data_IF_173314879863
#
_entry.id   IF_173314879863
#
_cell.length_a   1.000
_cell.length_b   1.000
_cell.length_c   1.000
_cell.angle_alpha   90.00
_cell.angle_beta   90.00
_cell.angle_gamma   90.00
#
_symmetry.space_group_name_H-M   'P 1'
#
loop_
_entity.id
_entity.type
_entity.pdbx_description
1 polymer ?
#
# COMPACT_ATOMS: atom_id res chain seq x y z
N UNK A 1 46.97 -10.60 71.25
CA UNK A 1 45.78 -10.50 70.43
C UNK A 1 45.31 -9.90 69.48
N UNK A 2 45.60 -9.89 68.03
CA UNK A 2 45.15 -9.16 66.97
C UNK A 2 43.66 -9.44 66.37
N UNK A 3 42.96 -8.54 67.03
CA UNK A 3 41.57 -8.87 65.82
C UNK A 3 42.01 -8.17 64.76
N UNK A 4 42.01 -9.15 63.41
CA UNK A 4 41.60 -8.75 61.89
C UNK A 4 40.28 -8.52 61.61
N UNK A 5 39.92 -6.83 61.30
CA UNK A 5 39.05 -6.26 61.13
C UNK A 5 38.69 -6.66 59.12
N UNK A 6 37.70 -7.22 59.18
CA UNK A 6 37.84 -7.85 57.62
C UNK A 6 36.57 -6.59 56.89
N UNK A 7 37.21 -6.12 55.95
CA UNK A 7 36.34 -4.86 54.88
C UNK A 7 35.59 -5.72 53.79
N UNK A 8 34.62 -5.32 53.82
CA UNK A 8 33.56 -6.72 52.30
C UNK A 8 33.62 -5.24 51.95
N UNK A 9 34.10 -5.19 50.54
CA UNK A 9 33.81 -4.06 49.41
C UNK A 9 32.38 -4.70 48.92
N UNK A 10 31.27 -4.17 49.00
CA UNK A 10 30.48 -4.66 48.38
C UNK A 10 30.59 -3.82 47.07
N UNK A 11 30.59 -4.47 45.64
CA UNK A 11 30.91 -3.57 44.31
C UNK A 11 29.51 -3.47 44.13
N UNK A 12 28.83 -2.37 44.38
CA UNK A 12 27.34 -1.97 43.60
C UNK A 12 27.20 -2.07 42.00
N UNK A 13 26.80 -3.36 41.29
CA UNK A 13 26.77 -3.60 39.89
C UNK A 13 25.66 -2.63 39.49
N UNK A 14 25.87 -1.12 38.87
CA UNK A 14 24.73 -0.45 38.43
C UNK A 14 24.32 -0.98 37.26
N UNK A 15 23.20 -1.32 37.04
CA UNK A 15 23.09 -2.03 35.33
C UNK A 15 22.34 -0.97 35.12
N UNK A 16 23.28 0.08 33.93
CA UNK A 16 22.61 0.78 33.08
C UNK A 16 21.58 0.30 31.99
N UNK A 17 20.37 0.47 32.41
CA UNK A 17 19.28 -0.40 31.27
C UNK A 17 19.29 1.13 30.28
N UNK A 18 19.85 0.59 29.13
CA UNK A 18 20.07 1.34 27.95
C UNK A 18 18.82 0.72 27.22
N UNK A 19 17.98 2.22 27.54
CA UNK A 19 16.39 2.15 26.89
C UNK A 19 17.44 2.72 25.58
N UNK A 20 16.66 1.90 24.68
CA UNK A 20 16.94 2.47 23.21
C UNK A 20 15.88 3.41 22.69
N UNK A 21 15.42 4.48 22.77
CA UNK A 21 14.70 5.31 22.23
C UNK A 21 14.83 4.97 20.68
N UNK A 22 13.76 4.76 20.72
CA UNK A 22 13.39 4.87 18.82
C UNK A 22 13.67 6.09 18.89
N UNK A 23 14.08 6.85 17.72
CA UNK A 23 14.34 8.14 17.44
C UNK A 23 13.06 8.52 16.62
N UNK A 24 12.62 9.75 17.36
CA UNK A 24 11.37 10.57 17.36
C UNK A 24 10.91 10.65 15.62
N UNK A 25 11.79 10.57 14.72
CA UNK A 25 12.15 10.40 13.15
C UNK A 25 11.73 9.17 12.98
N UNK A 26 11.87 8.25 13.18
CA UNK A 26 11.52 6.63 13.07
C UNK A 26 9.70 6.41 13.18
N UNK A 27 9.27 7.11 13.76
CA UNK A 27 7.70 7.49 13.96
C UNK A 27 7.12 8.17 12.42
N UNK A 28 7.74 9.20 12.39
CA UNK A 28 7.51 9.80 11.51
C UNK A 28 7.24 9.33 9.94
N UNK A 29 8.69 8.48 9.56
CA UNK A 29 8.96 7.44 8.82
C UNK A 29 7.58 6.27 8.41
N UNK A 30 7.41 5.75 9.22
CA UNK A 30 6.39 4.74 9.52
C UNK A 30 4.61 5.56 9.08
N UNK A 31 4.41 6.35 9.89
CA UNK A 31 3.20 7.40 9.79
C UNK A 31 3.01 7.23 8.00
N UNK A 32 4.11 8.13 7.80
CA UNK A 32 4.29 8.23 6.17
C UNK A 32 4.08 7.41 5.42
N UNK A 33 4.64 6.03 5.37
CA UNK A 33 4.44 5.16 4.80
C UNK A 33 2.88 4.52 4.57
N UNK A 34 2.43 4.66 5.77
CA UNK A 34 1.18 3.96 5.85
C UNK A 34 0.04 4.73 5.65
N UNK A 35 0.63 6.28 5.27
CA UNK A 35 -0.57 7.36 4.86
C UNK A 35 -0.36 6.99 3.27
N UNK A 36 0.90 6.72 2.75
CA UNK A 36 0.75 6.41 1.41
C UNK A 36 0.04 5.04 0.89
N UNK A 37 0.77 4.59 1.76
CA UNK A 37 -0.57 2.75 1.28
C UNK A 37 -1.86 2.96 1.49
N UNK A 38 -2.37 3.99 2.13
CA UNK A 38 -3.88 4.35 2.71
C UNK A 38 -4.24 5.25 1.11
N UNK A 39 -3.66 6.23 1.13
CA UNK A 39 -3.64 6.75 -0.17
C UNK A 39 -4.20 5.69 -1.47
N UNK A 40 -3.17 5.08 -1.40
CA UNK A 40 -3.58 3.98 -3.12
C UNK A 40 -4.74 2.78 -2.68
N UNK A 41 -4.73 2.39 -1.59
CA UNK A 41 -6.17 1.59 -0.87
C UNK A 41 -7.20 2.54 -1.54
N UNK A 42 -7.12 3.64 -1.49
CA UNK A 42 -8.50 4.56 -1.54
C UNK A 42 -8.45 4.82 -2.86
N UNK A 43 -7.79 4.66 -3.57
CA UNK A 43 -7.81 5.14 -5.17
C UNK A 43 -8.17 3.87 -6.20
N UNK A 44 -7.66 2.88 -5.37
CA UNK A 44 -8.07 1.02 -6.01
C UNK A 44 -9.33 1.12 -5.49
N UNK A 45 -9.86 1.18 -4.04
CA UNK A 45 -11.28 0.90 -3.88
C UNK A 45 -11.98 1.98 -4.26
N UNK A 46 -11.73 3.07 -4.70
CA UNK A 46 -12.89 4.05 -5.84
C UNK A 46 -12.64 3.27 -7.68
N UNK A 47 -11.47 3.10 -8.03
CA UNK A 47 -11.51 2.11 -9.07
C UNK A 47 -12.86 0.96 -9.48
N UNK A 48 -12.49 0.08 -8.45
CA UNK A 48 -13.66 -1.07 -8.06
C UNK A 48 -15.10 -0.79 -7.74
N UNK A 49 -15.38 -0.04 -6.63
CA UNK A 49 -16.86 0.90 -7.06
C UNK A 49 -17.45 1.26 -8.07
N UNK A 50 -16.51 1.75 -9.80
CA UNK A 50 -16.70 2.38 -10.22
C UNK A 50 -16.57 1.56 -11.83
N UNK A 51 -16.44 0.26 -11.53
CA UNK A 51 -15.73 -0.93 -12.57
C UNK A 51 -17.12 -0.95 -13.51
N UNK A 52 -18.42 -0.89 -13.20
CA UNK A 52 -19.68 -0.90 -13.44
C UNK A 52 -19.99 0.37 -14.75
N UNK A 53 -19.61 1.04 -13.71
CA UNK A 53 -19.59 2.82 -14.86
C UNK A 53 -18.82 2.83 -15.93
N UNK A 54 -17.22 2.13 -15.53
CA UNK A 54 -15.98 2.19 -16.53
C UNK A 54 -16.40 0.82 -17.77
N UNK A 55 -16.58 0.15 -17.30
CA UNK A 55 -17.34 -0.54 -18.44
C UNK A 55 -18.83 -0.57 -18.97
N UNK A 56 -19.51 0.19 -18.57
CA UNK A 56 -20.82 0.33 -19.36
C UNK A 56 -20.83 0.85 -20.69
N UNK A 57 -20.67 -0.29 -22.01
CA UNK A 57 -20.73 -0.26 -23.49
C UNK A 57 -21.97 0.81 -23.88
N UNK A 58 -22.58 1.38 -23.34
CA UNK A 58 -23.78 2.02 -23.83
C UNK A 58 -23.33 3.63 -23.46
N UNK A 59 -22.80 3.83 -22.88
CA UNK A 59 -22.35 5.27 -22.70
C UNK A 59 -20.77 5.63 -22.91
N UNK A 60 -20.62 6.81 -24.04
CA UNK A 60 -19.55 7.43 -24.44
C UNK A 60 -18.74 8.64 -22.80
N UNK A 61 -19.94 9.59 -22.39
CA UNK A 61 -19.27 9.94 -21.04
C UNK A 61 -19.43 8.94 -19.81
N UNK A 62 -18.32 8.73 -18.97
CA UNK A 62 -18.91 7.71 -17.67
C UNK A 62 -18.88 8.71 -16.35
N UNK A 63 -18.23 10.20 -16.80
CA UNK A 63 -18.15 11.15 -15.42
C UNK A 63 -17.03 10.12 -14.47
N UNK A 64 -16.31 9.42 -14.48
CA UNK A 64 -15.28 8.66 -14.17
C UNK A 64 -14.13 9.21 -14.40
N UNK A 65 -13.77 10.85 -13.87
CA UNK A 65 -12.42 11.72 -14.27
C UNK A 65 -11.63 11.62 -13.41
N UNK A 66 -10.50 12.15 -13.58
CA UNK A 66 -9.28 12.40 -12.94
C UNK A 66 -9.80 12.94 -11.81
N UNK A 67 -10.60 14.71 -11.91
CA UNK A 67 -11.00 15.15 -10.95
C UNK A 67 -11.52 14.27 -9.82
N UNK A 68 -12.58 13.62 -10.34
CA UNK A 68 -13.75 12.84 -9.51
C UNK A 68 -12.76 12.02 -9.06
N UNK A 69 -11.66 11.47 -9.27
CA UNK A 69 -10.70 10.67 -8.61
C UNK A 69 -9.64 11.20 -6.80
N UNK A 70 -9.37 12.80 -7.64
CA UNK A 70 -8.77 13.17 -7.06
C UNK A 70 -9.50 13.59 -5.20
N UNK A 71 -10.66 14.25 -5.73
CA UNK A 71 -12.02 14.68 -4.97
C UNK A 71 -12.34 13.57 -3.88
N UNK A 72 -12.17 12.74 -4.25
CA UNK A 72 -13.08 11.34 -3.53
C UNK A 72 -11.68 10.56 -2.52
N UNK A 73 -10.43 11.20 -3.74
CA UNK A 73 -9.17 10.40 -2.44
C UNK A 73 -9.01 11.10 -1.50
N UNK A 74 -9.11 12.51 -1.70
CA UNK A 74 -8.53 13.50 -0.33
C UNK A 74 -9.94 13.76 0.19
N UNK A 75 -11.23 13.65 0.51
CA UNK A 75 -12.08 13.43 1.10
C UNK A 75 -12.49 11.82 1.68
N UNK A 76 -12.14 10.90 1.34
CA UNK A 76 -12.25 9.78 1.96
C UNK A 76 -10.57 9.73 2.88
N UNK A 77 -9.56 10.27 2.30
CA UNK A 77 -7.91 9.81 3.39
C UNK A 77 -8.91 11.32 4.73
N UNK A 78 -9.16 12.23 4.18
CA UNK A 78 -9.47 13.23 5.52
C UNK A 78 -10.39 12.73 6.48
N UNK A 79 -11.53 11.74 6.17
CA UNK A 79 -12.43 10.57 6.93
C UNK A 79 -11.99 9.94 7.89
N UNK A 80 -10.77 9.31 6.57
CA UNK A 80 -10.15 8.07 7.81
C UNK A 80 -8.52 8.89 8.79
N UNK A 81 -8.07 9.38 8.35
CA UNK A 81 -6.80 9.97 9.00
C UNK A 81 -6.80 11.21 9.91
N UNK A 82 -8.00 11.91 9.36
CA UNK A 82 -8.78 13.22 10.02
C UNK A 82 -7.42 14.56 9.37
N UNK A 83 -6.63 14.39 8.38
CA UNK A 83 -6.12 15.02 8.43
C UNK A 83 -6.55 15.22 6.51
N UNK A 84 -6.57 16.70 6.80
CA UNK A 84 -6.88 17.37 5.25
C UNK A 84 -5.67 17.61 4.54
N UNK A 85 -5.40 17.25 3.52
CA UNK A 85 -4.24 17.88 2.27
C UNK A 85 -5.26 18.71 1.12
N UNK A 86 -6.25 19.05 0.95
CA UNK A 86 -6.94 20.51 0.89
C UNK A 86 -5.93 22.22 1.84
N UNK A 87 -5.13 21.48 2.57
CA UNK A 87 -4.73 22.54 3.76
C UNK A 87 -3.02 21.99 4.10
N UNK A 88 -2.23 22.02 3.00
CA UNK A 88 -0.75 21.64 2.58
C UNK A 88 -0.13 22.09 3.62
N UNK A 89 -0.26 23.01 4.41
CA UNK A 89 0.62 23.67 5.13
C UNK A 89 0.55 23.41 6.87
N UNK A 90 -0.54 22.39 6.93
CA UNK A 90 -0.59 22.04 8.20
C UNK A 90 -0.52 20.15 7.89
N UNK A 91 0.06 19.65 7.39
CA UNK A 91 -0.28 18.42 7.15
C UNK A 91 1.56 17.91 6.85
N UNK A 92 2.56 17.48 7.89
CA UNK A 92 3.60 16.94 7.62
C UNK A 92 3.26 16.44 6.31
N UNK A 93 4.70 16.41 5.21
CA UNK A 93 4.96 15.34 4.21
C UNK A 93 3.09 15.86 3.22
N UNK A 94 2.81 16.71 3.28
CA UNK A 94 1.42 17.13 2.43
C UNK A 94 1.94 16.72 0.78
N UNK A 95 3.54 17.50 0.76
CA UNK A 95 3.63 17.79 -0.86
C UNK A 95 3.78 16.45 -1.20
N UNK A 96 4.87 14.77 -0.59
CA UNK A 96 4.35 13.41 -1.08
C UNK A 96 3.29 13.23 -1.09
N UNK A 97 2.10 13.35 0.12
CA UNK A 97 0.54 12.84 -0.17
C UNK A 97 0.11 13.62 -1.19
N UNK A 98 0.24 14.48 -1.48
CA UNK A 98 -0.36 15.24 -3.07
C UNK A 98 -0.10 14.87 -4.46
N UNK A 99 1.21 14.59 -4.17
CA UNK A 99 2.05 13.81 -5.65
C UNK A 99 1.79 12.13 -5.61
N UNK A 100 0.70 11.76 -5.15
CA UNK A 100 0.54 10.54 -4.97
C UNK A 100 -0.93 10.77 -5.59
N UNK A 101 -1.85 11.50 -4.78
CA UNK A 101 -3.15 12.19 -5.33
C UNK A 101 -3.01 12.50 -7.20
N UNK A 102 -2.09 12.89 -7.35
CA UNK A 102 -1.62 13.52 -8.31
C UNK A 102 -1.65 12.62 -9.55
N UNK A 103 -0.89 11.47 -9.25
CA UNK A 103 -0.86 10.78 -9.96
C UNK A 103 -2.26 9.69 -10.30
N UNK A 104 -2.56 9.33 -9.06
CA UNK A 104 -4.17 8.74 -9.38
C UNK A 104 -4.60 9.68 -10.30
N UNK A 105 -4.86 11.43 -10.08
CA UNK A 105 -5.53 11.53 -10.90
C UNK A 105 -5.21 11.85 -12.72
N UNK A 106 -3.97 11.44 -12.84
CA UNK A 106 -3.06 11.57 -13.92
C UNK A 106 -3.42 10.89 -14.38
N UNK A 107 -3.21 8.77 -13.54
CA UNK A 107 -3.84 8.16 -14.47
C UNK A 107 -5.04 7.60 -14.97
N UNK A 108 -6.14 8.37 -13.68
CA UNK A 108 -7.71 8.39 -14.72
C UNK A 108 -7.53 9.32 -15.87
N UNK A 109 -6.95 10.35 -15.69
CA UNK A 109 -6.96 11.38 -16.79
C UNK A 109 -6.78 10.34 -18.80
N UNK A 110 -5.25 10.14 -18.42
CA UNK A 110 -4.70 9.35 -19.29
C UNK A 110 -5.42 8.06 -20.02
N UNK A 111 -6.36 7.56 -18.64
CA UNK A 111 -7.04 6.60 -19.02
C UNK A 111 -8.63 7.09 -19.65
N UNK A 112 -8.83 8.32 -19.95
CA UNK A 112 -10.36 8.61 -20.55
C UNK A 112 -10.87 8.47 -21.79
N UNK A 113 -9.77 8.09 -22.97
CA UNK A 113 -9.64 7.42 -23.99
C UNK A 113 -10.43 6.19 -24.61
N UNK A 114 -9.92 5.36 -23.26
CA UNK A 114 -10.05 3.63 -23.46
C UNK A 114 -11.65 3.81 -22.28
N UNK A 115 -11.44 4.45 -20.95
CA UNK A 115 -13.02 4.26 -20.33
C UNK A 115 -14.05 4.92 -20.95
N UNK A 116 -13.92 5.84 -21.62
CA UNK A 116 -15.15 6.27 -22.43
C UNK A 116 -15.49 6.34 -23.59
N UNK A 117 -14.86 5.02 -24.06
CA UNK A 117 -15.19 4.69 -25.59
C UNK A 117 -16.45 3.46 -25.58
N UNK A 118 -17.10 3.89 -26.20
CA UNK A 118 -18.66 3.52 -26.27
C UNK A 118 -18.60 1.63 -26.81
N UNK A 119 -19.75 0.99 -26.83
CA UNK A 119 -19.83 -0.12 -27.72
C UNK A 119 -18.67 -1.10 -26.94
N UNK A 120 -17.78 -1.28 -26.31
CA UNK A 120 -17.03 -2.17 -25.73
C UNK A 120 -16.73 -2.18 -23.98
N UNK A 121 -17.32 -3.20 -23.52
CA UNK A 121 -17.93 -3.73 -22.08
C UNK A 121 -16.83 -4.05 -21.38
N UNK A 122 -15.79 -4.21 -21.88
CA UNK A 122 -14.75 -4.94 -20.71
C UNK A 122 -13.62 -3.89 -21.20
N UNK A 123 -13.21 -2.46 -20.32
CA UNK A 123 -12.11 -1.78 -20.72
C UNK A 123 -10.32 -1.93 -20.31
N UNK A 124 -10.46 -2.94 -19.47
CA UNK A 124 -9.05 -3.71 -18.91
C UNK A 124 -9.01 -2.57 -17.89
N UNK A 125 -8.70 -1.27 -17.57
CA UNK A 125 -8.81 -0.06 -16.29
C UNK A 125 -9.36 -0.72 -15.06
N UNK A 126 -9.07 -1.61 -14.95
CA UNK A 126 -9.29 -2.66 -13.42
C UNK A 126 -8.56 -1.91 -12.27
N UNK A 127 -8.51 -2.01 -10.49
CA UNK A 127 -7.59 -1.86 -9.55
C UNK A 127 -6.16 -2.10 -9.66
N UNK A 128 -6.08 -3.15 -9.80
CA UNK A 128 -4.46 -3.68 -10.38
C UNK A 128 -3.73 -2.66 -11.32
N UNK A 129 -4.53 -2.80 -12.61
CA UNK A 129 -3.77 -1.86 -13.28
C UNK A 129 -3.65 -0.15 -13.13
N UNK A 130 -4.78 0.09 -12.58
CA UNK A 130 -4.22 1.34 -11.95
C UNK A 130 -3.79 1.75 -10.83
N UNK A 131 -3.26 1.16 -10.20
CA UNK A 131 -2.37 0.73 -8.89
C UNK A 131 -0.80 1.15 -9.80
N UNK A 132 -0.63 -0.27 -10.35
CA UNK A 132 0.51 -0.32 -10.93
C UNK A 132 1.37 1.19 -12.06
N UNK A 133 0.12 1.66 -12.43
CA UNK A 133 0.39 3.07 -13.06
C UNK A 133 0.65 4.24 -12.13
N UNK A 134 -0.14 4.31 -11.44
CA UNK A 134 -0.19 5.25 -10.12
C UNK A 134 1.71 5.28 -9.63
N UNK A 135 1.89 3.29 -9.20
CA UNK A 135 3.40 3.43 -8.29
C UNK A 135 4.17 4.26 -9.57
N UNK A 136 4.02 3.82 -10.56
CA UNK A 136 5.05 3.96 -11.77
C UNK A 136 5.18 5.75 -11.59
N UNK A 137 3.90 6.66 -12.21
CA UNK A 137 4.15 7.75 -12.08
C UNK A 137 4.31 8.54 -10.83
N UNK A 138 4.27 7.93 -9.67
CA UNK A 138 4.75 8.42 -8.28
C UNK A 138 5.99 8.21 -7.89
N UNK A 139 6.38 7.26 -8.11
CA UNK A 139 8.22 7.07 -8.30
C UNK A 139 8.75 7.72 -9.26
N UNK A 140 8.16 8.30 -10.69
CA UNK A 140 9.16 8.97 -11.40
C UNK A 140 8.77 10.57 -10.66
N UNK A 141 8.09 11.01 -9.52
CA UNK A 141 7.54 12.58 -9.26
C UNK A 141 8.57 12.87 -7.66
N UNK A 142 8.28 11.30 -6.56
CA UNK A 142 8.82 10.82 -5.48
C UNK A 142 10.00 10.29 -5.25
N UNK A 143 10.62 9.41 -6.10
CA UNK A 143 11.51 8.49 -5.46
C UNK A 143 11.36 7.51 -4.71
N UNK A 144 10.26 7.60 -4.54
CA UNK A 144 9.37 6.71 -3.14
C UNK A 144 8.63 5.59 -4.53
N UNK A 145 9.17 4.16 -4.34
CA UNK A 145 8.92 2.65 -4.79
C UNK A 145 7.34 2.00 -3.93
N UNK A 146 6.06 1.86 -4.45
CA UNK A 146 4.97 1.05 -4.17
C UNK A 146 4.98 -0.02 -5.33
N UNK A 147 4.33 -1.09 -4.53
CA UNK A 147 4.12 -2.56 -5.36
C UNK A 147 3.07 -2.73 -5.18
N UNK A 148 2.24 -3.72 -5.48
CA UNK A 148 1.03 -4.82 -5.46
C UNK A 148 1.50 -5.70 -5.81
N UNK A 149 2.11 -6.66 -4.45
CA UNK A 149 2.80 -8.17 -4.51
C UNK A 149 1.89 -9.02 -4.06
N UNK A 150 2.16 -10.21 -4.61
CA UNK A 150 1.71 -11.19 -4.26
C UNK A 150 2.33 -12.99 -4.60
N UNK A 151 1.96 -13.61 -4.37
CA UNK A 151 2.68 -15.08 -4.26
C UNK A 151 2.43 -15.66 -5.67
N UNK A 152 1.07 -15.46 -5.94
CA UNK A 152 -0.03 -15.98 -6.91
C UNK A 152 0.20 -14.38 -7.98
N UNK A 153 1.39 -14.12 -8.37
CA UNK A 153 1.18 -13.23 -9.40
C UNK A 153 0.28 -13.17 -10.68
N UNK A 154 -0.21 -12.43 -10.93
CA UNK A 154 -0.30 -12.23 -12.65
C UNK A 154 0.34 -11.90 -13.25
N UNK A 155 0.72 -10.62 -12.95
CA UNK A 155 1.57 -9.73 -13.69
C UNK A 155 3.29 -9.67 -13.17
N UNK A 156 4.23 -10.28 -14.08
CA UNK A 156 5.44 -9.92 -13.69
C UNK A 156 5.70 -9.13 -12.34
N UNK A 157 5.71 -7.59 -12.91
CA UNK A 157 5.81 -6.54 -11.97
C UNK A 157 5.55 -6.84 -10.54
N UNK A 158 4.06 -7.50 -10.15
CA UNK A 158 3.84 -7.44 -8.78
C UNK A 158 4.83 -8.94 -8.04
N UNK A 159 5.94 -9.47 -9.13
CA UNK A 159 6.67 -10.46 -8.46
C UNK A 159 7.13 -10.05 -7.38
N UNK A 160 7.24 -11.13 -6.07
CA UNK A 160 7.37 -10.47 -4.89
C UNK A 160 9.37 -10.36 -4.63
N UNK A 161 10.01 -9.73 -4.31
CA UNK A 161 11.23 -10.17 -4.35
C UNK A 161 11.78 -10.62 -2.80
N UNK A 162 12.60 -11.08 -2.51
CA UNK A 162 13.21 -11.39 -1.28
C UNK A 162 12.57 -11.26 0.64
N UNK A 163 12.38 -10.15 0.33
CA UNK A 163 12.04 -9.48 1.70
C UNK A 163 9.79 -9.49 1.18
N UNK A 164 9.75 -9.52 0.28
CA UNK A 164 8.71 -9.17 0.12
C UNK A 164 7.78 -10.83 0.13
N UNK A 165 8.67 -11.79 -0.16
CA UNK A 165 7.98 -13.41 -0.28
C UNK A 165 8.28 -13.89 1.39
N UNK A 166 9.42 -13.11 2.24
CA UNK A 166 9.29 -13.40 3.61
C UNK A 166 8.24 -13.42 4.51
N UNK A 167 8.08 -11.54 4.23
CA UNK A 167 6.96 -11.00 5.02
C UNK A 167 5.39 -11.93 4.31
N UNK A 168 5.32 -11.74 2.60
CA UNK A 168 3.98 -12.51 2.59
C UNK A 168 3.41 -13.86 3.23
N UNK A 169 4.87 -14.88 3.20
CA UNK A 169 4.74 -16.14 4.34
C UNK A 169 4.45 -15.75 5.00
N UNK A 170 4.93 -14.49 6.20
CA UNK A 170 4.38 -14.39 7.50
C UNK A 170 2.99 -13.92 7.53
N UNK A 171 2.43 -13.17 6.77
CA UNK A 171 1.18 -12.72 6.45
C UNK A 171 0.02 -13.77 6.71
N UNK A 172 0.66 -14.75 6.14
CA UNK A 172 -0.22 -16.23 5.41
C UNK A 172 -0.65 -17.13 7.02
N UNK A 173 0.53 -16.56 7.96
CA UNK A 173 0.44 -17.56 9.22
C UNK A 173 -0.37 -17.00 10.63
N UNK A 174 -1.18 -17.55 10.50
CA UNK A 174 -1.99 -17.36 11.69
C UNK A 174 -1.51 -16.88 12.90
N UNK A 175 -0.54 -16.94 13.40
CA UNK A 175 0.46 -16.30 14.38
C UNK A 175 0.63 -14.91 14.24
N UNK A 176 0.58 -14.37 13.00
CA UNK A 176 0.86 -13.05 12.73
C UNK A 176 -0.70 -12.43 12.43
N UNK A 177 -0.82 -10.93 13.20
CA UNK A 177 -1.83 -10.59 13.73
C UNK A 177 -2.63 -9.92 12.25
N UNK A 178 -4.06 -10.48 11.95
CA UNK A 178 -4.84 -9.89 10.63
C UNK A 178 -4.49 -8.64 10.61
N UNK A 179 -4.17 -7.83 9.56
CA UNK A 179 -4.49 -6.52 9.17
C UNK A 179 -2.88 -5.98 9.66
N UNK A 180 -2.23 -6.66 10.36
CA UNK A 180 -0.87 -5.47 11.25
C UNK A 180 0.20 -5.76 9.57
N UNK A 181 0.47 -4.55 9.49
CA UNK A 181 2.00 -4.29 8.55
C UNK A 181 2.77 -4.60 9.34
N UNK A 182 3.73 -5.10 8.41
CA UNK A 182 5.30 -5.55 8.62
C UNK A 182 5.97 -4.43 8.19
N UNK A 183 7.13 -3.83 8.83
CA UNK A 183 8.51 -3.15 8.34
C UNK A 183 9.75 -3.31 8.96
N UNK A 184 10.41 -3.09 8.33
CA UNK A 184 12.02 -3.17 8.55
C UNK A 184 12.61 -2.46 7.89
N UNK A 185 13.72 -1.63 8.66
CA UNK A 185 14.86 -0.88 8.19
C UNK A 185 15.97 -1.19 7.44
N UNK A 186 16.45 -1.30 6.21
CA UNK A 186 17.38 -2.14 5.01
C UNK A 186 18.32 -0.80 4.35
N UNK A 187 18.79 -1.75 3.79
CA UNK A 187 19.79 -0.91 2.59
C UNK A 187 19.30 -1.59 1.38
N UNK A 188 18.71 -0.56 0.07
CA UNK A 188 18.59 -0.64 -0.95
C UNK A 188 19.39 0.50 -1.34
N UNK A 189 20.38 -0.49 -3.22
CA UNK A 189 21.05 0.48 -4.10
C UNK A 189 21.80 1.51 -2.69
N UNK A 190 22.82 0.84 -1.63
CA UNK A 190 23.41 1.51 -0.85
C UNK A 190 22.70 2.70 0.34
N UNK A 191 21.46 2.77 -0.25
CA UNK A 191 20.73 3.99 0.65
C UNK A 191 19.69 3.17 1.90
N UNK A 192 19.95 3.89 3.00
CA UNK A 192 18.49 3.77 3.90
C UNK A 192 17.69 4.01 3.48
N UNK A 193 16.55 2.94 3.83
CA UNK A 193 15.60 2.94 3.57
C UNK A 193 14.31 2.52 4.54
N UNK A 194 13.07 3.03 4.47
CA UNK A 194 12.37 1.73 5.71
C UNK A 194 11.65 1.14 4.54
N UNK A 195 11.72 -0.37 4.46
CA UNK A 195 10.41 -1.20 3.75
C UNK A 195 9.53 -1.65 4.57
N UNK A 196 8.05 -1.08 3.85
CA UNK A 196 7.08 -1.72 5.03
C UNK A 196 6.06 -2.46 3.93
N UNK A 197 5.40 -3.26 4.79
CA UNK A 197 4.50 -4.30 4.38
C UNK A 197 2.86 -3.82 4.35
N UNK A 198 1.82 -3.26 3.78
CA UNK A 198 0.59 -3.90 4.32
C UNK A 198 -0.47 -4.85 3.34
N UNK A 199 -0.81 -6.08 4.58
CA UNK A 199 -1.40 -7.22 4.04
C UNK A 199 -2.81 -6.62 3.52
N UNK A 200 -2.90 -7.27 2.62
CA UNK A 200 -3.91 -7.15 1.42
C UNK A 200 -5.20 -8.02 1.44
N UNK A 201 -6.18 -7.98 1.64
CA UNK A 201 -7.25 -9.15 1.91
C UNK A 201 -8.50 -8.78 1.18
N UNK A 202 -9.07 -10.33 0.51
CA UNK A 202 -10.00 -10.24 -0.30
C UNK A 202 -11.50 -10.00 -0.14
N UNK A 203 -11.85 -8.85 -0.74
CA UNK A 203 -13.15 -8.14 -0.54
C UNK A 203 -14.49 -8.73 -1.46
N UNK A 204 -15.76 -8.47 -1.40
CA UNK A 204 -17.02 -9.22 -2.35
C UNK A 204 -16.46 -8.53 -3.47
N UNK A 205 -16.22 -7.44 -3.85
CA UNK A 205 -15.63 -7.18 -4.88
C UNK A 205 -14.46 -7.59 -6.17
N UNK A 206 -13.70 -7.91 -5.10
CA UNK A 206 -12.73 -9.17 -5.86
C UNK A 206 -13.02 -10.47 -6.50
N UNK A 207 -13.83 -10.63 -6.28
CA UNK A 207 -14.90 -12.47 -5.87
C UNK A 207 -15.35 -12.18 -7.49
N UNK A 208 -15.68 -11.05 -8.30
CA UNK A 208 -16.19 -11.30 -9.75
C UNK A 208 -14.89 -11.76 -10.48
N UNK A 209 -13.38 -11.40 -9.96
CA UNK A 209 -12.32 -11.33 -10.69
C UNK A 209 -11.23 -12.61 -10.33
N UNK A 210 -11.69 -12.73 -9.09
CA UNK A 210 -10.86 -13.73 -8.50
C UNK A 210 -11.28 -15.34 -7.76
N UNK A 211 -12.78 -14.88 -7.36
CA UNK A 211 -13.54 -15.87 -6.74
C UNK A 211 -13.57 -17.47 -7.17
N UNK A 212 -14.76 -18.00 -6.47
CA UNK A 212 -14.91 -19.33 -7.29
C UNK A 212 -15.73 -19.38 -8.59
N UNK A 213 -15.92 -20.39 -9.67
CA UNK A 213 -14.91 -21.46 -9.70
C UNK A 213 -13.82 -21.37 -9.90
N UNK A 214 -12.16 -21.63 -8.99
CA UNK A 214 -10.94 -21.46 -9.77
C UNK A 214 -10.76 -22.09 -11.52
N UNK A 215 -10.39 -21.37 -11.92
CA UNK A 215 -10.04 -21.69 -13.35
C UNK A 215 -11.03 -20.92 -14.71
N UNK A 216 -12.25 -20.66 -13.99
CA UNK A 216 -12.92 -19.95 -14.65
C UNK A 216 -12.84 -18.81 -15.66
N UNK A 217 -12.61 -18.59 -16.70
CA UNK A 217 -12.84 -17.15 -17.45
C UNK A 217 -13.05 -16.60 -16.94
N UNK A 218 -12.47 -15.19 -16.77
CA UNK A 218 -13.34 -13.84 -16.12
C UNK A 218 -13.32 -13.17 -17.60
N UNK A 219 -14.32 -11.89 -17.73
CA UNK A 219 -14.46 -11.20 -19.05
C UNK A 219 -13.67 -10.63 -19.61
N UNK A 220 -12.03 -10.49 -18.74
CA UNK A 220 -10.85 -9.62 -19.38
C UNK A 220 -10.06 -11.12 -19.68
N UNK A 221 -10.36 -12.20 -19.92
CA UNK A 221 -9.58 -13.56 -20.40
C UNK A 221 -8.61 -14.25 -19.05
N UNK A 222 -8.69 -13.98 -17.91
CA UNK A 222 -7.57 -13.79 -16.97
C UNK A 222 -8.44 -15.50 -16.19
N UNK A 223 -7.60 -16.50 -15.99
CA UNK A 223 -8.44 -17.41 -14.89
C UNK A 223 -8.82 -16.66 -13.36
N UNK A 224 -9.71 -17.06 -12.93
CA UNK A 224 -10.11 -16.94 -11.11
C UNK A 224 -9.14 -17.90 -10.66
N UNK A 225 -8.93 -17.68 -9.48
CA UNK A 225 -8.12 -17.55 -8.38
C UNK A 225 -8.88 -19.08 -7.29
N UNK A 226 -10.25 -18.67 -7.44
CA UNK A 226 -10.95 -19.59 -6.52
C UNK A 226 -11.07 -18.85 -4.87
N UNK A 227 -10.71 -17.36 -5.02
CA UNK A 227 -10.42 -16.89 -3.93
C UNK A 227 -11.78 -16.49 -2.85
N UNK A 228 -11.98 -16.83 -1.49
CA UNK A 228 -13.08 -16.74 -0.89
C UNK A 228 -12.83 -14.72 0.15
N UNK A 229 -13.95 -14.45 0.77
CA UNK A 229 -14.07 -13.20 1.18
C UNK A 229 -13.09 -13.72 2.76
N UNK A 230 -12.26 -12.44 2.72
CA UNK A 230 -11.11 -12.32 4.02
C UNK A 230 -9.40 -13.51 3.49
N UNK A 231 -9.02 -13.92 2.45
CA UNK A 231 -8.47 -14.53 1.95
C UNK A 231 -7.26 -13.62 1.64
N UNK A 232 -6.11 -14.12 1.91
CA UNK A 232 -5.01 -12.86 1.79
C UNK A 232 -4.84 -12.98 0.04
N UNK A 233 -4.55 -11.83 -0.60
CA UNK A 233 -4.79 -11.16 -1.46
C UNK A 233 -3.22 -11.69 -2.18
N UNK A 234 -2.56 -10.44 -1.42
CA UNK A 234 -1.01 -10.19 -1.37
C UNK A 234 -0.84 -8.82 -0.55
N UNK A 235 -0.07 -8.18 -0.79
CA UNK A 235 0.43 -7.07 -0.17
C UNK A 235 0.21 -5.42 -0.63
N UNK A 236 0.32 -4.75 -0.68
CA UNK A 236 1.16 -3.28 -0.63
C UNK A 236 2.53 -3.07 -0.25
N UNK A 237 3.54 -2.91 -0.86
CA UNK A 237 4.95 -2.78 -1.00
C UNK A 237 5.26 -1.71 -0.68
N UNK A 238 5.85 -0.67 0.20
CA UNK A 238 6.52 0.66 0.02
C UNK A 238 8.22 0.48 0.59
N UNK A 239 8.91 1.12 -0.09
CA UNK A 239 10.25 1.17 -0.36
C UNK A 239 10.64 3.04 0.37
N UNK A 240 10.47 3.55 0.96
CA UNK A 240 10.62 4.68 1.83
C UNK A 240 11.74 5.32 1.59
N UNK A 241 12.78 6.05 1.40
CA UNK A 241 13.79 6.45 1.87
C UNK A 241 13.74 7.30 2.79
N UNK A 242 15.10 6.84 3.66
CA UNK A 242 15.49 7.86 4.68
C UNK A 242 15.98 9.12 5.27
N UNK A 243 16.59 9.86 5.59
CA UNK A 243 16.65 11.22 5.07
C UNK A 243 17.72 11.48 6.21
#
# INVERSE_FOLDING_TARGET
>A
MSRRVLSIVVVGMIMISLLWAVPARAGNDVEIAEHLIQLLKIGRVIVSEQMETINDASKAKKGFTGDYMAGQVLERFKKITKLDLRIPNVVPQANLYLALVQSAKDVVHEAQPVINRAGISYKGFIPAVFAQRVEDQFYTKSGVRMKLTSIGYRNANSKPDDFEAEVLRMFSDSRHPKGKPYMRSSMVDGRPVLRMMSPEYVSQTCLTCHGEPRGKLTVGGMKKDGWKDGDLAGAISIVLPLK
#
